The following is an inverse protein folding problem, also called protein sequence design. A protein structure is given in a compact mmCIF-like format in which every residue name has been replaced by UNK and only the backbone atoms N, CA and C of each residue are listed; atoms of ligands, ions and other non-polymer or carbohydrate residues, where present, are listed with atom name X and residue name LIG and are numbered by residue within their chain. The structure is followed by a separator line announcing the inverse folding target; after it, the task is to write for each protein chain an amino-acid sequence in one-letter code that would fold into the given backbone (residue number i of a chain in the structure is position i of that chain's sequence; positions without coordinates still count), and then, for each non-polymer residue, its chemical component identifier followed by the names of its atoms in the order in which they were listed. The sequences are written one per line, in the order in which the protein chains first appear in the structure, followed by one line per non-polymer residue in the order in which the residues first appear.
data_IF_895735028418
#
_entry.id   IF_895735028418
#
_cell.length_a   1.000
_cell.length_b   1.000
_cell.length_c   1.000
_cell.angle_alpha   90.00
_cell.angle_beta   90.00
_cell.angle_gamma   90.00
#
_symmetry.space_group_name_H-M   'P 1'
#
loop_
_entity.id
_entity.type
_entity.pdbx_description
1 polymer ?
#
# COMPACT_ATOMS: atom_id res chain seq x y z
N UNK A 1 9.03 -7.12 34.10
CA UNK A 1 7.90 -6.98 32.61
C UNK A 1 7.15 -8.12 32.75
N UNK A 2 5.63 -7.92 32.93
CA UNK A 2 5.15 -9.54 32.16
C UNK A 2 4.49 -9.11 30.85
N UNK A 3 4.62 -9.95 29.82
CA UNK A 3 4.11 -10.25 28.66
C UNK A 3 2.45 -11.27 28.91
N UNK A 4 1.59 -10.74 28.73
CA UNK A 4 0.09 -11.18 28.53
C UNK A 4 -0.25 -11.88 27.12
N UNK A 5 -0.83 -12.72 26.79
CA UNK A 5 -1.66 -13.13 25.99
C UNK A 5 -3.01 -12.98 25.86
N UNK A 6 -3.69 -11.70 25.07
CA UNK A 6 -5.38 -11.97 25.23
C UNK A 6 -5.88 -11.61 23.71
N UNK A 7 -7.51 -11.90 24.15
CA UNK A 7 -8.39 -12.01 22.99
C UNK A 7 -9.42 -10.75 23.30
N UNK A 8 -9.25 -10.27 24.28
CA UNK A 8 -10.31 -9.32 25.37
C UNK A 8 -9.47 -8.29 24.90
N UNK A 9 -10.43 -7.09 24.99
CA UNK A 9 -9.78 -5.29 25.11
C UNK A 9 -10.96 -4.80 25.83
N UNK A 10 -10.04 -4.60 27.05
CA UNK A 10 -10.71 -3.96 28.26
C UNK A 10 -10.12 -2.12 27.83
N UNK A 11 -11.00 -1.43 28.40
CA UNK A 11 -10.60 0.30 28.50
C UNK A 11 -9.22 0.59 28.27
N UNK A 12 -8.32 0.10 28.79
CA UNK A 12 -6.84 -0.28 29.08
C UNK A 12 -6.14 0.03 27.52
N UNK A 13 -6.21 -1.70 26.97
CA UNK A 13 -5.82 -1.71 26.15
C UNK A 13 -6.93 -0.84 24.78
N UNK A 14 -7.76 -0.47 24.80
CA UNK A 14 -8.17 0.12 23.79
C UNK A 14 -7.82 1.99 23.69
N UNK A 15 -7.60 2.55 24.91
CA UNK A 15 -7.20 4.02 25.23
C UNK A 15 -5.59 3.74 24.29
N UNK A 16 -4.52 2.52 24.51
CA UNK A 16 -3.45 2.38 23.77
C UNK A 16 -4.04 1.95 21.98
N UNK A 17 -4.83 1.34 22.17
CA UNK A 17 -5.29 1.30 20.32
C UNK A 17 -5.35 2.57 19.74
N UNK A 18 -6.46 3.43 20.42
CA UNK A 18 -6.83 4.97 20.12
C UNK A 18 -5.63 5.90 19.66
N UNK A 19 -4.55 5.25 20.83
CA UNK A 19 -3.04 6.37 20.42
C UNK A 19 -2.21 5.87 19.26
N UNK A 20 -2.24 4.73 18.81
CA UNK A 20 -1.71 3.91 17.70
C UNK A 20 -2.10 4.79 16.86
N UNK A 21 -1.17 5.32 15.57
CA UNK A 21 -1.12 6.52 14.77
C UNK A 21 -1.43 5.51 13.50
N UNK A 22 -2.20 4.58 12.99
CA UNK A 22 -2.23 3.94 12.06
C UNK A 22 -3.78 3.01 12.56
N UNK A 23 -4.85 2.53 12.05
CA UNK A 23 -5.92 1.81 12.28
C UNK A 23 -4.94 0.58 12.88
N UNK A 24 -5.27 0.07 13.87
CA UNK A 24 -5.08 -1.11 14.97
C UNK A 24 -5.37 -2.16 14.07
N UNK A 25 -6.72 -2.40 13.73
CA UNK A 25 -7.60 -3.47 13.41
C UNK A 25 -7.79 -4.09 14.86
N UNK A 26 -8.74 -5.26 14.56
CA UNK A 26 -9.04 -6.30 16.00
C UNK A 26 -8.74 -7.38 15.50
N UNK A 27 -7.32 -7.55 15.01
CA UNK A 27 -6.44 -8.69 14.70
C UNK A 27 -6.06 -9.45 16.10
N UNK A 28 -6.59 -10.37 16.35
CA UNK A 28 -6.13 -11.36 17.32
C UNK A 28 -4.69 -12.24 16.88
N UNK A 29 -3.95 -12.87 18.08
CA UNK A 29 -3.53 -12.31 18.95
C UNK A 29 -3.21 -10.98 19.32
N UNK A 30 -3.39 -10.61 20.58
CA UNK A 30 -2.70 -9.82 20.88
C UNK A 30 -1.91 -10.09 22.52
N UNK A 31 -0.80 -9.48 22.45
CA UNK A 31 -0.02 -9.57 23.44
C UNK A 31 0.57 -8.08 24.41
N UNK A 32 0.06 -8.37 25.18
CA UNK A 32 0.56 -7.45 26.30
C UNK A 32 1.42 -6.82 27.45
N UNK A 33 1.93 -6.01 27.74
CA UNK A 33 3.14 -5.14 28.51
C UNK A 33 2.70 -4.72 29.75
N UNK A 34 2.98 -5.34 30.99
CA UNK A 34 2.75 -4.89 32.17
C UNK A 34 3.82 -4.41 32.68
N UNK A 35 3.35 -3.16 33.68
CA UNK A 35 4.44 -2.82 34.64
C UNK A 35 3.50 -2.34 35.74
N UNK A 36 3.48 -3.12 37.03
CA UNK A 36 2.64 -3.03 38.05
C UNK A 36 1.22 -2.60 37.94
N UNK A 37 0.97 -3.73 37.12
CA UNK A 37 -0.73 -4.16 36.93
C UNK A 37 -1.10 -3.20 35.66
N UNK A 38 -0.21 -2.23 35.17
CA UNK A 38 -0.58 -1.34 34.13
C UNK A 38 -0.30 -1.68 32.65
N UNK A 39 -1.52 -1.80 31.94
CA UNK A 39 -1.18 -1.96 30.32
C UNK A 39 0.01 -0.70 30.15
N UNK A 40 1.27 -0.84 29.36
CA UNK A 40 2.13 -0.34 29.37
C UNK A 40 2.95 -0.48 27.67
N UNK A 41 1.83 -1.38 27.06
CA UNK A 41 2.66 -1.42 25.43
C UNK A 41 1.43 -2.50 24.72
N UNK A 42 1.51 -2.62 24.06
CA UNK A 42 0.41 -3.75 23.44
C UNK A 42 1.49 -4.19 21.53
N UNK A 43 1.06 -5.37 21.29
CA UNK A 43 1.48 -5.94 20.36
C UNK A 43 0.56 -7.29 19.47
N UNK A 44 0.63 -6.89 18.25
CA UNK A 44 -0.26 -8.06 17.65
C UNK A 44 0.18 -8.40 16.14
N UNK A 45 -0.33 -9.39 15.95
CA UNK A 45 0.14 -10.12 14.51
C UNK A 45 -1.38 -10.32 13.37
N UNK A 46 -1.52 -10.32 12.68
CA UNK A 46 -2.50 -10.29 11.49
C UNK A 46 -1.48 -10.95 9.73
N UNK A 47 -2.61 -11.11 9.32
CA UNK A 47 -2.61 -12.26 8.50
C UNK A 47 -3.35 -11.99 7.05
N UNK A 48 -2.91 -11.59 5.74
CA UNK A 48 -3.98 -11.35 4.73
C UNK A 48 -4.04 -12.13 3.58
N UNK A 49 -4.79 -13.08 3.66
CA UNK A 49 -5.14 -13.70 2.22
C UNK A 49 -5.03 -13.73 1.19
N UNK A 50 -4.62 -12.08 0.63
CA UNK A 50 -3.87 -12.50 -0.53
C UNK A 50 -2.64 -12.48 -0.45
N UNK A 51 -2.31 -11.99 0.75
CA UNK A 51 -0.25 -12.11 1.13
C UNK A 51 -0.11 -12.95 2.23
N UNK A 52 -0.79 -14.27 1.99
CA UNK A 52 -0.21 -15.01 3.39
C UNK A 52 1.01 -15.60 3.75
N UNK A 53 2.20 -15.10 3.04
CA UNK A 53 3.41 -15.79 3.14
C UNK A 53 4.23 -14.77 4.28
N UNK A 54 3.86 -14.06 4.39
CA UNK A 54 4.19 -12.93 5.92
C UNK A 54 3.09 -12.57 7.29
N UNK A 55 3.23 -11.98 8.45
CA UNK A 55 2.60 -11.75 9.33
C UNK A 55 2.49 -9.95 9.28
N UNK A 56 1.84 -9.27 9.32
CA UNK A 56 1.46 -7.56 9.77
C UNK A 56 1.90 -7.86 10.96
N UNK A 57 2.98 -7.08 11.67
CA UNK A 57 2.87 -6.71 13.23
C UNK A 57 2.86 -5.58 13.34
N UNK A 58 2.09 -5.57 14.32
CA UNK A 58 2.19 -3.98 15.17
C UNK A 58 2.44 -4.16 16.72
N UNK A 59 3.29 -3.10 17.14
CA UNK A 59 3.43 -2.87 18.21
C UNK A 59 3.80 -1.36 18.52
N UNK A 60 3.10 -1.32 20.03
CA UNK A 60 2.68 -0.16 20.19
C UNK A 60 3.09 0.25 21.75
N UNK A 61 3.88 1.06 22.59
CA UNK A 61 4.75 1.40 23.48
C UNK A 61 4.05 2.80 23.90
N UNK A 62 4.17 2.84 24.78
CA UNK A 62 3.47 4.38 26.09
C UNK A 62 4.45 5.00 26.24
N UNK A 63 4.40 6.51 25.44
CA UNK A 63 5.78 7.38 25.67
C UNK A 63 6.48 7.18 26.55
N UNK A 64 5.76 7.17 27.81
CA UNK A 64 6.37 7.53 28.52
C UNK A 64 7.60 6.07 29.26
N UNK A 65 7.00 4.87 28.26
CA UNK A 65 7.44 3.34 28.64
C UNK A 65 8.48 3.01 27.28
N UNK A 66 8.72 3.96 26.21
CA UNK A 66 9.67 3.59 25.76
C UNK A 66 11.17 3.98 26.12
N UNK A 67 12.28 3.31 25.12
CA UNK A 67 13.70 3.06 25.48
C UNK A 67 14.27 2.13 26.99
N UNK A 68 13.09 1.64 27.23
CA UNK A 68 13.37 0.74 28.57
C UNK A 68 13.07 -0.85 28.02
N UNK A 69 13.25 -0.76 26.79
CA UNK A 69 13.36 -2.50 26.68
C UNK A 69 11.87 -2.98 26.37
N UNK A 70 10.41 -2.46 26.71
CA UNK A 70 9.53 -3.05 26.35
C UNK A 70 9.20 -3.53 24.98
N UNK A 71 9.35 -2.52 23.81
CA UNK A 71 9.13 -2.75 22.59
C UNK A 71 9.97 -3.77 21.91
N UNK A 72 11.43 -4.44 22.16
CA UNK A 72 11.92 -5.57 21.99
C UNK A 72 11.33 -7.18 22.76
N UNK A 73 10.86 -6.81 23.94
CA UNK A 73 10.03 -8.03 25.01
C UNK A 73 8.55 -8.16 23.97
N UNK A 74 8.16 -7.28 23.22
CA UNK A 74 6.53 -7.30 22.53
C UNK A 74 7.13 -7.72 21.72
N UNK A 75 8.31 -7.49 20.48
CA UNK A 75 8.52 -8.03 19.19
C UNK A 75 9.41 -9.85 19.68
N UNK A 76 10.60 -10.35 20.74
CA UNK A 76 10.38 -10.76 21.12
C UNK A 76 9.31 -12.07 20.91
N UNK A 77 7.94 -11.90 21.79
CA UNK A 77 7.28 -12.73 22.26
C UNK A 77 6.22 -12.68 21.04
N UNK A 78 5.90 -11.81 20.26
CA UNK A 78 5.57 -12.30 18.97
C UNK A 78 6.40 -12.88 18.20
N UNK A 79 7.34 -13.20 17.92
CA UNK A 79 8.33 -13.70 17.43
C UNK A 79 8.12 -15.00 17.59
N UNK A 80 7.83 -15.42 19.09
CA UNK A 80 7.96 -17.00 19.18
C UNK A 80 6.63 -17.32 18.93
N UNK A 81 5.41 -16.68 19.07
CA UNK A 81 3.87 -16.79 18.33
C UNK A 81 3.85 -17.34 16.90
N UNK A 82 4.65 -16.80 16.30
CA UNK A 82 4.73 -16.82 14.98
C UNK A 82 5.28 -18.22 14.50
N UNK A 83 4.18 -18.75 13.89
CA UNK A 83 4.34 -20.22 12.72
C UNK A 83 5.79 -19.87 11.59
N UNK A 84 5.21 -18.32 11.02
CA UNK A 84 6.08 -18.03 9.46
C UNK A 84 7.57 -17.30 9.86
N UNK A 85 7.72 -16.63 10.92
CA UNK A 85 8.92 -15.91 11.61
C UNK A 85 9.35 -15.07 10.59
N UNK A 86 8.22 -14.40 9.19
CA UNK A 86 8.54 -13.59 8.37
C UNK A 86 7.81 -12.59 8.97
N UNK A 87 7.83 -11.33 8.89
CA UNK A 87 6.77 -10.20 9.44
C UNK A 87 6.98 -8.94 8.34
N UNK A 88 6.02 -8.00 8.57
CA UNK A 88 6.12 -6.83 7.46
C UNK A 88 5.38 -5.99 8.40
N UNK A 89 5.65 -4.40 8.42
CA UNK A 89 5.32 -3.26 8.78
C UNK A 89 5.27 -2.23 7.82
N UNK A 90 4.39 -1.74 7.68
CA UNK A 90 4.30 -0.16 6.53
C UNK A 90 4.39 0.74 7.80
N UNK A 91 5.10 1.72 7.81
CA UNK A 91 5.11 3.10 8.05
C UNK A 91 5.49 4.35 7.77
N UNK A 92 5.09 5.35 8.68
CA UNK A 92 5.28 6.90 7.22
C UNK A 92 7.20 7.12 7.64
N UNK A 93 7.48 6.84 6.22
CA UNK A 93 9.40 7.63 6.76
C UNK A 93 9.57 8.63 7.40
N UNK A 94 8.78 9.98 8.19
CA UNK A 94 8.55 10.50 9.11
C UNK A 94 8.68 10.13 10.31
N UNK A 95 8.11 8.61 11.10
CA UNK A 95 8.43 8.08 12.46
C UNK A 95 9.82 7.71 12.40
N UNK A 96 11.12 8.61 12.39
CA UNK A 96 12.27 7.86 12.69
C UNK A 96 12.49 6.96 14.23
N UNK A 97 11.72 6.95 15.18
CA UNK A 97 11.47 6.47 16.13
C UNK A 97 11.28 5.09 16.11
N UNK A 98 10.11 4.82 15.00
CA UNK A 98 9.57 3.19 14.82
C UNK A 98 10.86 2.29 13.97
N UNK A 99 10.97 3.44 13.08
CA UNK A 99 11.98 3.40 12.54
C UNK A 99 13.49 3.07 12.60
N UNK A 100 13.89 3.14 13.75
CA UNK A 100 15.38 2.97 14.23
C UNK A 100 14.77 2.02 14.96
N UNK A 101 13.96 1.74 15.78
CA UNK A 101 13.29 0.41 16.46
C UNK A 101 13.46 -1.36 15.18
N UNK A 102 12.42 -0.68 14.24
CA UNK A 102 12.57 -1.40 13.61
C UNK A 102 13.99 -1.88 12.68
N UNK A 103 14.57 -1.19 12.12
CA UNK A 103 15.98 -1.78 11.87
C UNK A 103 16.76 -2.08 13.19
N UNK A 104 17.07 -1.84 14.49
CA UNK A 104 17.61 -2.66 15.37
C UNK A 104 16.76 -4.17 15.65
N UNK A 105 15.37 -4.38 15.76
CA UNK A 105 15.30 -5.80 15.58
C UNK A 105 15.31 -6.44 14.36
N UNK A 106 15.94 -5.96 13.14
CA UNK A 106 16.31 -6.38 11.92
C UNK A 106 16.15 -6.61 10.75
N UNK A 107 14.59 -5.76 11.03
CA UNK A 107 14.22 -5.23 9.99
C UNK A 107 14.85 -4.26 8.68
N UNK A 108 14.59 -4.65 7.37
CA UNK A 108 15.15 -4.43 6.08
C UNK A 108 14.16 -3.57 5.27
N UNK A 109 14.68 -2.08 4.99
CA UNK A 109 13.65 -1.53 4.33
C UNK A 109 13.86 -2.18 3.01
N UNK A 110 12.20 -2.61 2.43
CA UNK A 110 12.08 -2.97 0.89
C UNK A 110 11.33 -2.63 -0.29
N UNK A 111 10.63 -1.26 0.12
CA UNK A 111 9.83 -0.38 -0.89
C UNK A 111 9.13 0.79 0.04
N UNK A 112 9.49 1.84 -0.73
CA UNK A 112 8.72 3.28 -0.51
C UNK A 112 7.79 3.15 -1.45
N UNK A 113 6.11 3.47 -0.73
CA UNK A 113 5.06 4.35 -0.93
C UNK A 113 4.88 5.61 -1.14
N UNK A 114 4.87 6.06 -2.26
CA UNK A 114 4.61 7.90 -2.70
C UNK A 114 2.48 7.97 -2.74
N UNK A 115 2.30 8.84 -2.03
CA UNK A 115 1.13 9.33 -2.68
C UNK A 115 1.01 10.93 -2.61
N UNK A 116 1.32 11.53 -3.15
CA UNK A 116 1.45 12.80 -3.55
C UNK A 116 0.02 13.45 -4.00
N UNK A 117 -0.21 14.31 -3.24
CA UNK A 117 -1.18 15.20 -4.77
C UNK A 117 -0.93 15.72 -5.78
N UNK A 118 -0.87 15.53 -7.15
CA UNK A 118 -1.05 15.83 -8.59
C UNK A 118 -1.19 17.44 -8.52
N UNK A 119 -0.04 17.81 -9.02
CA UNK A 119 -0.11 19.26 -9.83
C UNK A 119 0.43 19.73 -10.95
N UNK A 120 -0.66 20.03 -11.76
CA UNK A 120 -0.03 21.00 -13.12
C UNK A 120 -0.26 22.03 -13.48
N UNK A 121 0.74 22.99 -13.51
CA UNK A 121 0.60 24.45 -14.50
C UNK A 121 0.46 24.63 -15.39
N UNK A 122 0.65 23.80 -16.22
CA UNK A 122 0.43 23.75 -17.30
C UNK A 122 -0.53 23.68 -18.20
N UNK A 123 -1.05 24.44 -19.41
CA UNK A 123 -2.11 24.19 -20.31
C UNK A 123 -1.63 22.71 -20.73
N UNK A 124 -3.39 22.67 -20.00
CA UNK A 124 -3.31 21.34 -21.17
C UNK A 124 -3.81 20.96 -22.60
N UNK A 125 -3.47 19.75 -23.13
CA UNK A 125 -3.99 19.56 -24.00
C UNK A 125 -4.82 18.53 -24.38
N UNK A 126 -6.36 18.72 -24.61
CA UNK A 126 -7.37 18.00 -24.71
C UNK A 126 -7.12 16.73 -25.57
N UNK A 127 -6.11 15.41 -24.78
CA UNK A 127 -6.56 14.23 -26.15
C UNK A 127 -7.35 13.46 -25.71
N UNK A 128 -8.00 12.71 -26.66
CA UNK A 128 -9.40 11.88 -26.62
C UNK A 128 -8.05 10.50 -26.22
N UNK A 129 -8.67 9.59 -25.33
CA UNK A 129 -8.36 8.34 -24.90
C UNK A 129 -9.26 6.98 -24.44
N UNK A 130 -9.79 5.95 -25.14
CA UNK A 130 -10.69 5.28 -24.66
C UNK A 130 -10.66 4.74 -23.39
N UNK A 131 -11.72 4.99 -22.43
CA UNK A 131 -12.21 4.89 -20.93
C UNK A 131 -12.67 2.95 -20.82
N UNK A 132 -11.94 2.71 -19.51
CA UNK A 132 -12.86 1.40 -19.29
C UNK A 132 -14.39 1.12 -19.68
N UNK A 133 -14.86 1.71 -19.21
CA UNK A 133 -16.30 2.03 -19.19
C UNK A 133 -16.78 1.65 -20.96
N UNK A 134 -16.03 2.62 -21.96
CA UNK A 134 -16.21 2.23 -23.66
C UNK A 134 -15.93 1.27 -23.95
N UNK A 135 -15.33 0.31 -23.04
CA UNK A 135 -14.44 -0.84 -23.81
C UNK A 135 -15.47 -2.00 -23.20
N UNK A 136 -15.87 -3.62 -24.60
CA UNK A 136 -16.26 -4.56 -24.04
C UNK A 136 -15.67 -5.16 -23.00
N UNK A 137 -16.22 -6.30 -22.51
CA UNK A 137 -15.72 -6.96 -21.42
C UNK A 137 -14.03 -8.19 -21.81
N UNK A 138 -14.40 -8.29 -22.60
CA UNK A 138 -12.98 -8.85 -23.46
C UNK A 138 -12.10 -8.08 -23.33
N UNK A 139 -11.98 -6.86 -23.74
CA UNK A 139 -10.88 -5.69 -23.43
C UNK A 139 -10.82 -5.36 -22.12
N UNK A 140 -11.69 -5.00 -21.34
CA UNK A 140 -11.36 -5.08 -19.96
C UNK A 140 -10.94 -6.19 -19.16
N UNK A 141 -11.07 -7.21 -19.14
CA UNK A 141 -10.82 -8.13 -18.44
C UNK A 141 -8.87 -8.64 -19.24
N UNK A 142 -8.67 -8.35 -20.36
CA UNK A 142 -7.06 -7.90 -20.76
C UNK A 142 -6.55 -6.64 -20.05
N UNK A 143 -6.84 -6.09 -19.97
CA UNK A 143 -6.56 -4.62 -18.76
C UNK A 143 -6.11 -5.37 -17.23
N UNK A 144 -7.49 -6.08 -16.40
CA UNK A 144 -7.09 -6.44 -15.26
C UNK A 144 -6.02 -7.97 -15.62
N UNK A 145 -5.92 -8.59 -16.37
CA UNK A 145 -4.82 -9.84 -16.27
C UNK A 145 -3.29 -8.57 -16.86
N UNK A 146 -3.01 -7.89 -17.44
CA UNK A 146 -1.73 -7.47 -17.82
C UNK A 146 -1.35 -6.70 -16.26
N UNK A 147 -2.78 -6.36 -15.42
CA UNK A 147 -2.70 -5.27 -14.20
C UNK A 147 -2.11 -6.86 -13.63
N UNK A 148 -2.44 -8.18 -13.04
CA UNK A 148 -1.66 -9.15 -12.27
C UNK A 148 -0.57 -9.55 -12.81
N UNK A 149 -0.51 -9.45 -14.25
CA UNK A 149 0.96 -9.77 -14.19
C UNK A 149 2.04 -8.86 -14.06
N UNK A 150 1.53 -7.39 -14.31
CA UNK A 150 2.68 -6.58 -13.45
C UNK A 150 2.49 -6.30 -12.47
N UNK A 151 2.04 -6.75 -11.45
CA UNK A 151 2.17 -6.81 -10.11
C UNK A 151 2.62 -8.18 -9.49
N UNK A 152 2.40 -9.00 -10.48
CA UNK A 152 3.22 -10.17 -9.98
C UNK A 152 5.37 -10.40 -10.42
N UNK A 153 5.07 -9.23 -11.51
CA UNK A 153 6.28 -8.96 -12.13
C UNK A 153 7.12 -8.28 -11.20
N UNK A 154 7.02 -6.88 -10.29
CA UNK A 154 7.22 -6.11 -9.60
C UNK A 154 7.09 -6.13 -8.65
N UNK A 155 5.43 -6.51 -8.04
CA UNK A 155 5.57 -6.55 -6.33
C UNK A 155 5.73 -7.84 -5.77
N UNK A 156 6.19 -9.05 -6.33
CA UNK A 156 6.54 -10.32 -5.66
C UNK A 156 7.10 -10.72 -4.57
N UNK A 157 8.73 -9.70 -4.84
CA UNK A 157 9.06 -9.94 -4.03
C UNK A 157 9.23 -9.48 -2.92
N UNK A 158 7.97 -8.71 -2.46
CA UNK A 158 7.73 -7.98 -1.33
C UNK A 158 6.72 -8.44 -0.97
N UNK A 159 5.99 -8.30 -1.65
CA UNK A 159 4.37 -8.86 -1.63
C UNK A 159 3.70 -10.11 -2.30
N UNK A 160 4.33 -11.33 -2.29
CA UNK A 160 4.29 -12.58 -2.96
C UNK A 160 2.81 -13.12 -2.85
N UNK A 161 2.03 -13.05 -3.82
CA UNK A 161 0.57 -13.54 -4.08
C UNK A 161 0.57 -14.46 -3.23
N UNK A 162 -0.74 -15.06 -3.07
CA UNK A 162 -1.04 -16.64 -2.87
C UNK A 162 -1.31 -17.55 -3.95
N UNK A 163 -0.71 -18.40 -4.12
CA UNK A 163 -1.21 -19.42 -5.49
C UNK A 163 -2.15 -19.66 -5.41
N UNK A 164 -2.91 -19.40 -5.02
CA UNK A 164 -4.32 -19.99 -4.94
C UNK A 164 -5.53 -18.80 -5.32
N UNK A 165 -5.14 -17.53 -5.63
CA UNK A 165 -5.74 -16.61 -5.50
C UNK A 165 -6.20 -17.11 -7.53
N UNK A 166 -7.43 -17.09 -7.74
CA UNK A 166 -8.31 -17.16 -9.58
C UNK A 166 -7.81 -15.63 -10.00
N UNK A 167 -7.85 -15.59 -10.88
CA UNK A 167 -8.39 -14.48 -11.80
C UNK A 167 -9.37 -13.66 -11.13
N UNK A 168 -10.45 -14.39 -11.20
CA UNK A 168 -12.00 -13.71 -10.30
C UNK A 168 -11.76 -13.38 -9.51
N UNK A 169 -11.14 -13.74 -8.43
CA UNK A 169 -11.16 -13.01 -7.11
C UNK A 169 -10.52 -11.31 -7.20
N UNK A 170 -8.66 -11.61 -8.00
CA UNK A 170 -8.44 -11.15 -8.70
C UNK A 170 -8.67 -9.71 -8.77
N UNK A 171 -9.49 -10.03 -10.14
CA UNK A 171 -10.69 -8.80 -10.91
C UNK A 171 -11.66 -8.32 -9.79
N UNK A 172 -12.12 -9.14 -8.65
CA UNK A 172 -13.48 -8.60 -7.88
C UNK A 172 -12.16 -7.86 -7.07
N UNK A 173 -11.27 -7.71 -5.81
CA UNK A 173 -10.62 -6.90 -5.65
C UNK A 173 -10.63 -5.58 -6.47
N UNK A 174 -9.56 -5.70 -7.45
CA UNK A 174 -9.56 -4.56 -8.53
C UNK A 174 -11.13 -3.96 -8.64
N UNK A 175 -12.14 -4.30 -8.56
CA UNK A 175 -13.51 -3.67 -9.35
C UNK A 175 -13.93 -3.03 -7.29
N UNK A 176 -13.01 -2.99 -6.66
CA UNK A 176 -13.58 -2.35 -5.35
C UNK A 176 -13.24 -0.74 -5.45
N UNK A 177 -14.63 -0.08 -5.30
CA UNK A 177 -14.49 1.11 -5.88
C UNK A 177 -13.34 1.74 -6.83
N UNK A 178 -13.39 0.79 -7.92
CA UNK A 178 -12.78 1.27 -9.38
C UNK A 178 -13.82 2.07 -10.52
N UNK A 179 -13.56 3.23 -10.65
CA UNK A 179 -14.41 4.51 -11.43
C UNK A 179 -13.80 3.89 -13.27
N UNK A 180 -15.06 3.33 -13.62
CA UNK A 180 -14.47 2.73 -15.11
C UNK A 180 -14.23 3.58 -15.79
N UNK A 181 -14.99 5.27 -15.33
CA UNK A 181 -15.34 5.95 -16.35
C UNK A 181 -14.19 7.31 -16.63
N UNK A 182 -13.23 7.06 -15.08
CA UNK A 182 -12.08 7.71 -15.38
C UNK A 182 -11.01 7.33 -15.49
N UNK A 183 -11.31 5.40 -15.32
CA UNK A 183 -10.05 4.94 -15.93
C UNK A 183 -9.30 4.68 -17.41
N UNK A 184 -8.25 4.74 -18.02
CA UNK A 184 -7.82 5.08 -19.45
C UNK A 184 -7.05 3.78 -19.93
N UNK A 185 -7.29 3.68 -21.14
CA UNK A 185 -6.32 2.74 -22.27
C UNK A 185 -5.45 2.96 -22.79
N UNK A 186 -4.28 2.82 -23.31
CA UNK A 186 -3.78 3.01 -24.19
C UNK A 186 -3.70 1.55 -25.22
N UNK A 187 -4.53 1.82 -27.01
CA UNK A 187 -4.51 0.92 -27.32
C UNK A 187 -3.93 0.68 -29.02
N UNK A 188 -3.18 0.06 -29.02
CA UNK A 188 -1.92 -0.01 -30.17
C UNK A 188 -2.77 -1.30 -31.00
N UNK A 189 -2.97 -1.39 -32.36
CA UNK A 189 -3.15 -2.27 -33.13
C UNK A 189 -4.62 -3.21 -32.36
N UNK A 190 -5.72 -2.41 -31.87
CA UNK A 190 -6.75 -2.79 -30.86
C UNK A 190 -6.29 -3.46 -29.66
N UNK A 191 -4.86 -3.93 -29.29
CA UNK A 191 -4.28 -4.30 -28.12
C UNK A 191 -4.62 -3.54 -27.06
N UNK A 192 -4.61 -3.68 -25.74
CA UNK A 192 -4.28 -3.29 -24.62
C UNK A 192 -2.79 -2.91 -24.33
N UNK A 193 -1.96 -1.87 -24.92
CA UNK A 193 -0.73 -1.76 -24.46
C UNK A 193 0.03 -1.14 -23.00
N UNK A 194 -1.45 -0.42 -22.59
CA UNK A 194 -0.68 0.48 -21.27
C UNK A 194 -2.32 0.68 -20.62
N UNK A 195 -2.07 0.78 -19.27
CA UNK A 195 -3.64 1.13 -18.71
C UNK A 195 -3.69 2.08 -17.42
N UNK A 196 -4.19 3.32 -16.81
CA UNK A 196 -4.02 4.09 -15.66
C UNK A 196 -5.87 3.37 -15.16
N UNK A 197 -5.41 2.98 -13.88
CA UNK A 197 -7.02 2.44 -13.38
C UNK A 197 -7.24 3.61 -12.41
N UNK A 198 -8.38 3.97 -11.86
CA UNK A 198 -8.67 5.35 -11.38
C UNK A 198 -9.98 4.46 -10.17
N UNK A 199 -9.46 5.19 -9.05
CA UNK A 199 -10.65 4.78 -7.59
C UNK A 199 -11.12 6.09 -7.32
N UNK A 200 -12.15 5.80 -6.78
CA UNK A 200 -13.14 6.52 -5.87
C UNK A 200 -12.36 6.80 -4.77
N UNK A 201 -11.82 8.21 -4.51
CA UNK A 201 -11.17 8.79 -3.25
C UNK A 201 -12.05 8.95 -2.24
N UNK A 202 -11.57 8.97 -1.00
CA UNK A 202 -12.25 9.09 0.26
C UNK A 202 -13.05 10.39 0.67
N UNK A 203 -12.87 10.92 -0.26
CA UNK A 203 -13.91 12.37 -0.09
C UNK A 203 -14.18 12.88 -1.23
N UNK A 204 -15.61 13.43 -1.38
CA UNK A 204 -16.39 13.87 -2.33
C UNK A 204 -15.02 15.34 -3.14
N UNK A 205 -14.98 15.09 -4.67
CA UNK A 205 -14.27 15.51 -5.38
C UNK A 205 -12.84 14.95 -5.73
N UNK A 206 -12.24 14.18 -5.23
CA UNK A 206 -11.03 13.18 -4.91
C UNK A 206 -11.46 11.78 -5.67
N UNK A 207 -9.97 11.79 -6.52
CA UNK A 207 -9.83 10.74 -7.67
C UNK A 207 -8.18 10.57 -7.02
N UNK A 208 -8.10 8.92 -7.27
CA UNK A 208 -6.55 8.63 -6.73
C UNK A 208 -6.63 7.43 -8.06
N UNK A 209 -5.47 7.58 -8.43
CA UNK A 209 -4.56 6.65 -9.33
C UNK A 209 -3.91 6.00 -9.27
N UNK A 210 -4.63 4.37 -8.59
CA UNK A 210 -4.59 3.29 -8.33
C UNK A 210 -3.35 2.76 -8.77
N UNK A 211 -3.25 2.36 -10.23
CA UNK A 211 -2.73 1.67 -10.61
C UNK A 211 -2.48 2.03 -12.04
N UNK A 212 -1.15 1.78 -12.57
CA UNK A 212 -0.50 2.49 -14.01
C UNK A 212 0.25 0.84 -14.55
N UNK A 213 0.55 0.79 -15.86
CA UNK A 213 1.13 -0.21 -15.98
C UNK A 213 0.45 -0.25 -17.83
N UNK A 214 1.96 -1.79 -18.25
CA UNK A 214 2.13 -1.48 -20.05
C UNK A 214 2.48 -3.00 -20.05
N UNK A 215 2.21 -3.46 -21.47
CA UNK A 215 2.93 -4.43 -21.83
C UNK A 215 4.22 -4.81 -21.84
N UNK A 216 5.23 -3.56 -22.24
CA UNK A 216 6.25 -3.79 -22.83
C UNK A 216 7.28 -2.52 -21.80
N UNK A 217 8.56 -3.05 -20.65
CA UNK A 217 8.80 -2.13 -20.16
C UNK A 217 9.79 -0.93 -21.24
N UNK A 218 10.29 -1.96 -22.15
CA UNK A 218 10.87 -1.04 -23.19
C UNK A 218 10.18 0.23 -23.92
N UNK A 219 9.03 0.19 -24.12
CA UNK A 219 8.04 1.06 -24.16
C UNK A 219 7.71 2.13 -22.98
N UNK A 220 8.55 2.19 -22.12
CA UNK A 220 8.59 3.06 -20.71
C UNK A 220 8.18 4.74 -20.95
N UNK A 221 8.98 5.14 -21.98
CA UNK A 221 8.70 6.31 -22.44
C UNK A 221 7.42 6.80 -23.00
N UNK A 222 7.26 6.01 -24.01
CA UNK A 222 5.69 6.24 -24.31
C UNK A 222 4.55 6.13 -23.29
N UNK A 223 4.52 5.18 -22.37
CA UNK A 223 3.34 5.22 -21.30
C UNK A 223 4.14 6.09 -20.52
N UNK A 224 5.26 7.01 -19.90
CA UNK A 224 5.06 7.82 -19.29
C UNK A 224 4.54 8.92 -19.79
N UNK A 225 4.02 9.70 -21.06
CA UNK A 225 3.48 10.32 -21.52
C UNK A 225 2.14 10.02 -21.68
N UNK A 226 1.46 9.39 -21.89
CA UNK A 226 0.18 8.49 -22.19
C UNK A 226 0.12 9.20 -20.21
N UNK A 227 0.28 8.29 -19.73
CA UNK A 227 0.31 8.35 -17.94
C UNK A 227 -0.01 10.17 -17.29
N UNK A 228 0.75 10.42 -18.15
CA UNK A 228 1.16 12.03 -17.89
C UNK A 228 0.03 12.78 -18.23
N UNK A 229 -0.22 12.39 -19.61
CA UNK A 229 -1.67 13.21 -20.08
C UNK A 229 -3.30 12.82 -19.52
N UNK A 230 -3.23 11.75 -19.24
CA UNK A 230 -4.67 11.02 -18.17
C UNK A 230 -4.49 11.72 -16.82
N UNK A 231 -3.24 12.18 -16.01
CA UNK A 231 -3.42 12.33 -14.83
C UNK A 231 -3.93 14.14 -15.24
N UNK A 232 -2.87 14.55 -15.84
CA UNK A 232 -3.81 16.01 -16.12
C UNK A 232 -4.74 16.61 -16.65
N UNK A 233 -5.68 15.30 -17.32
CA UNK A 233 -7.16 15.09 -17.26
C UNK A 233 -7.88 15.25 -15.71
N UNK A 234 -6.98 14.23 -15.01
CA UNK A 234 -7.84 13.99 -13.79
C UNK A 234 -7.50 15.49 -12.94
N UNK A 235 -6.35 15.96 -12.93
CA UNK A 235 -5.83 17.47 -12.03
C UNK A 235 -7.06 18.50 -12.68
N UNK A 236 -7.53 18.27 -14.01
CA UNK A 236 -8.69 19.37 -14.20
C UNK A 236 -10.28 19.11 -13.78
N UNK A 237 -10.66 17.66 -13.94
CA UNK A 237 -11.51 17.32 -13.12
C UNK A 237 -12.05 17.52 -11.88
N UNK A 238 -11.26 16.88 -10.73
CA UNK A 238 -11.07 16.92 -9.32
C UNK A 238 -10.66 17.77 -8.81
N UNK A 239 -11.10 18.14 -7.70
CA UNK A 239 -10.86 18.78 -6.65
C UNK A 239 -8.81 18.33 -6.08
N UNK A 240 -9.40 17.49 -5.94
CA UNK A 240 -8.05 16.47 -5.50
C UNK A 240 -7.73 15.51 -6.25
N UNK A 241 -6.40 15.15 -7.41
CA UNK A 241 -5.91 13.72 -8.25
C UNK A 241 -4.60 13.48 -7.16
N UNK A 242 -4.92 12.26 -6.58
CA UNK A 242 -3.16 11.58 -6.25
C UNK A 242 -3.00 10.31 -6.92
N UNK A 243 -1.92 9.85 -6.75
CA UNK A 243 -1.40 8.76 -6.73
C UNK A 243 -0.69 7.78 -5.84
N UNK A 244 -1.41 6.71 -6.02
CA UNK A 244 0.03 5.61 -5.23
C UNK A 244 0.75 4.75 -5.88
N UNK A 245 1.96 5.25 -5.82
CA UNK A 245 3.38 4.94 -6.68
C UNK A 245 4.00 3.89 -5.69
N UNK A 246 4.38 3.13 -6.01
CA UNK A 246 5.54 2.36 -5.19
C UNK A 246 6.83 2.57 -5.65
N UNK A 247 8.03 2.41 -5.30
CA UNK A 247 9.46 2.94 -5.99
C UNK A 247 9.86 1.35 -6.87
N UNK A 248 9.35 0.21 -6.38
CA UNK A 248 10.01 -0.79 -7.02
C UNK A 248 8.75 -1.17 -8.24
N UNK A 249 8.07 -0.17 -8.76
CA UNK A 249 7.03 -0.54 -9.91
C UNK A 249 7.58 0.56 -11.02
N UNK A 250 8.37 0.37 -11.80
CA UNK A 250 8.84 1.12 -12.77
C UNK A 250 7.77 1.78 -13.40
N UNK A 251 6.39 1.26 -14.00
CA UNK A 251 5.28 1.91 -14.00
C UNK A 251 4.78 3.34 -13.65
N UNK A 252 4.77 3.24 -12.12
CA UNK A 252 4.08 4.11 -11.78
C UNK A 252 5.34 5.02 -10.72
N UNK A 253 6.72 4.87 -11.02
CA UNK A 253 7.80 5.52 -10.84
C UNK A 253 7.55 6.29 -11.90
N UNK A 254 7.46 5.82 -13.25
CA UNK A 254 7.18 6.84 -14.62
C UNK A 254 6.57 7.91 -14.36
N UNK A 255 5.31 7.72 -13.94
CA UNK A 255 4.18 8.48 -13.85
C UNK A 255 4.54 9.54 -12.42
N UNK A 256 4.89 9.04 -11.34
CA UNK A 256 5.44 9.86 -10.28
C UNK A 256 6.58 11.20 -10.93
N UNK A 257 7.46 10.14 -11.74
CA UNK A 257 8.58 11.62 -11.99
C UNK A 257 8.36 12.68 -12.97
N UNK A 258 6.89 12.44 -13.55
CA UNK A 258 6.87 13.54 -14.62
C UNK A 258 5.84 15.02 -13.46
N UNK A 259 5.96 14.58 -12.03
CA UNK A 259 6.15 15.59 -11.22
C UNK A 259 6.68 16.03 -10.07
N UNK A 260 6.38 16.96 -9.46
CA UNK A 260 7.37 17.79 -8.14
C UNK A 260 6.62 17.13 -7.43
N UNK A 261 6.98 16.16 -6.27
CA UNK A 261 6.43 15.65 -5.16
C UNK A 261 8.09 15.64 -4.05
N UNK A 262 7.80 15.26 -2.57
CA UNK A 262 8.10 15.29 -1.49
C UNK A 262 8.76 13.95 -1.54
N UNK A 263 9.83 13.90 -1.83
CA UNK A 263 10.83 12.48 -1.73
C UNK A 263 10.77 11.45 -0.05
N UNK A 264 10.83 12.94 0.35
CA UNK A 264 11.02 12.60 2.18
C UNK A 264 9.39 12.11 2.94
N UNK A 265 8.36 12.02 2.32
CA UNK A 265 7.19 12.04 2.44
C UNK A 265 6.69 10.11 1.50
N UNK A 266 7.02 9.29 2.48
CA UNK A 266 6.65 8.17 1.80
C UNK A 266 6.01 7.42 3.30
N UNK A 267 5.26 6.19 2.68
CA UNK A 267 5.06 5.45 3.67
C UNK A 267 5.81 3.98 2.97
N UNK A 268 6.77 3.52 4.10
CA UNK A 268 7.62 2.67 3.76
C UNK A 268 7.34 0.93 4.32
N UNK A 269 7.53 -0.13 3.67
CA UNK A 269 7.66 -1.48 3.61
C UNK A 269 8.89 -1.57 4.58
N UNK A 270 8.90 -2.28 5.53
CA UNK A 270 9.91 -3.18 6.65
C UNK A 270 10.01 -4.48 6.57
N UNK A 271 10.44 -5.54 5.93
CA UNK A 271 10.84 -6.97 6.16
C UNK A 271 11.70 -7.43 7.15
N UNK A 272 11.31 -8.52 7.94
CA UNK A 272 11.96 -9.49 8.53
C UNK A 272 11.58 -10.78 7.74
N UNK A 273 12.74 -11.34 7.88
CA UNK A 273 13.11 -12.59 7.62
C UNK A 273 13.18 -13.34 6.78
#
# INVERSE_FOLDING_TARGET
MIINYTDQYDEAILTLIENYPMEWGYSVPTILALEKDEVVGIGSLSMNDFHPHREYIKIFVQPKNRKIGVGHELFDALLSQSDKQKFQVSISSKDKVAISFLEHCGFGLARKCYTPILRNDAPIISIYFPTMQEQPDAIQNEVFRLQLDNYREFHQAINPLNERISFHQWKEMLCENLDLNRSYILLKDEEVVAYVLCYEGDAPGKIEIGYVGGRNISSLEEYAIFYKQVADLLIQEFDIAEIEADDVDPYASALLHQFTYDQSDSFDAYLFG
#
